data_IF_151201002590
#
_entry.id   IF_151201002590
#
_cell.length_a   1.000
_cell.length_b   1.000
_cell.length_c   1.000
_cell.angle_alpha   90.00
_cell.angle_beta   90.00
_cell.angle_gamma   90.00
#
_symmetry.space_group_name_H-M   'P 1'
#
loop_
_entity.id
_entity.type
_entity.pdbx_description
1 polymer ?
#
# COMPACT_ATOMS: atom_id res chain seq x y z
N UNK A 1 -3.23 -42.62 -22.79
CA UNK A 1 -3.19 -41.48 -23.60
C UNK A 1 -3.52 -40.47 -22.61
N UNK A 2 -3.12 -40.65 -20.60
CA UNK A 2 -3.34 -39.59 -20.00
C UNK A 2 -2.05 -38.74 -19.57
N UNK A 3 -1.09 -39.29 -19.26
CA UNK A 3 0.65 -39.14 -19.39
C UNK A 3 0.89 -37.56 -20.47
N UNK A 4 -0.12 -37.84 -21.68
CA UNK A 4 0.63 -36.81 -22.30
C UNK A 4 -0.30 -35.18 -22.26
N UNK A 5 -1.51 -35.29 -21.64
CA UNK A 5 -2.11 -34.43 -21.06
C UNK A 5 -2.04 -33.47 -20.10
N UNK A 6 -1.26 -33.97 -19.08
CA UNK A 6 -0.48 -33.48 -17.79
C UNK A 6 0.82 -32.76 -18.41
N UNK A 7 1.78 -33.16 -19.11
CA UNK A 7 2.58 -32.85 -19.66
C UNK A 7 2.70 -31.35 -20.32
N UNK A 8 1.17 -31.65 -21.06
CA UNK A 8 0.96 -30.28 -21.95
C UNK A 8 0.57 -29.33 -20.91
N UNK A 9 -0.01 -29.46 -20.06
CA UNK A 9 -0.85 -28.76 -19.37
C UNK A 9 0.32 -27.53 -18.03
N UNK A 10 1.57 -28.66 -18.06
CA UNK A 10 2.76 -28.34 -17.23
C UNK A 10 3.52 -27.30 -17.54
N UNK A 11 3.29 -28.05 -19.19
CA UNK A 11 3.98 -26.88 -20.41
C UNK A 11 3.17 -25.34 -20.76
N UNK A 12 2.14 -25.89 -20.74
CA UNK A 12 1.03 -24.75 -21.11
C UNK A 12 1.41 -23.63 -19.86
N UNK A 13 0.93 -24.18 -18.50
CA UNK A 13 1.17 -23.34 -17.49
C UNK A 13 2.32 -22.84 -17.23
N UNK A 14 3.13 -23.38 -17.63
CA UNK A 14 4.93 -22.59 -17.63
C UNK A 14 5.03 -21.85 -18.77
N UNK A 15 4.57 -21.64 -19.76
CA UNK A 15 4.66 -20.81 -20.83
C UNK A 15 3.36 -19.69 -20.64
N UNK A 16 2.63 -19.75 -19.76
CA UNK A 16 1.74 -18.70 -19.13
C UNK A 16 1.89 -17.90 -18.14
N UNK A 17 2.68 -18.29 -17.16
CA UNK A 17 3.67 -18.10 -16.06
C UNK A 17 4.79 -16.82 -16.75
N UNK A 18 5.56 -17.35 -17.71
CA UNK A 18 6.41 -16.75 -18.02
C UNK A 18 5.76 -15.69 -19.03
N UNK A 19 5.03 -15.91 -19.43
CA UNK A 19 4.21 -14.38 -20.14
C UNK A 19 3.52 -13.22 -18.92
N UNK A 20 2.63 -14.10 -18.45
CA UNK A 20 2.16 -12.82 -17.09
C UNK A 20 3.18 -13.02 -15.82
N UNK A 21 4.57 -13.08 -16.12
CA UNK A 21 5.90 -13.09 -15.02
C UNK A 21 5.85 -11.76 -14.66
N UNK A 22 5.49 -10.35 -15.55
CA UNK A 22 5.28 -9.34 -15.47
C UNK A 22 4.44 -8.41 -14.59
N UNK A 23 3.14 -9.32 -14.80
CA UNK A 23 1.73 -8.69 -13.79
C UNK A 23 2.05 -9.63 -12.36
N UNK A 24 2.36 -10.91 -12.15
CA UNK A 24 2.51 -11.01 -11.27
C UNK A 24 3.81 -10.68 -10.32
N UNK A 25 5.04 -9.96 -10.79
CA UNK A 25 6.10 -9.63 -9.98
C UNK A 25 5.68 -8.53 -9.92
N UNK A 26 4.96 -7.80 -10.40
CA UNK A 26 3.82 -6.17 -10.09
C UNK A 26 3.29 -6.52 -8.95
N UNK A 27 2.26 -7.17 -8.87
CA UNK A 27 1.47 -7.49 -7.83
C UNK A 27 1.75 -7.36 -6.49
N UNK A 28 3.49 -9.08 -6.53
CA UNK A 28 3.67 -9.17 -5.62
C UNK A 28 4.51 -7.82 -4.37
N UNK A 29 5.01 -7.18 -5.74
CA UNK A 29 6.09 -5.53 -5.56
C UNK A 29 5.12 -4.55 -4.76
N UNK A 30 3.90 -5.09 -5.42
CA UNK A 30 2.56 -4.08 -4.75
C UNK A 30 2.14 -3.98 -3.40
N UNK A 31 2.17 -5.29 -2.80
CA UNK A 31 1.71 -5.60 -1.84
C UNK A 31 2.92 -5.73 -0.67
N UNK A 32 4.25 -6.43 -1.47
CA UNK A 32 5.26 -5.64 -0.07
C UNK A 32 5.44 -4.58 -0.14
N UNK A 33 5.47 -3.82 -0.94
CA UNK A 33 5.35 -1.95 -0.91
C UNK A 33 4.43 -1.46 0.07
N UNK A 34 2.92 -1.62 -0.23
CA UNK A 34 1.98 -1.81 0.53
C UNK A 34 2.14 -1.31 2.58
N UNK A 35 2.93 -3.12 2.26
CA UNK A 35 3.03 -3.39 4.17
C UNK A 35 4.40 -2.69 4.32
N UNK A 36 5.12 -2.50 3.72
CA UNK A 36 6.27 -1.84 4.03
C UNK A 36 5.89 -0.06 4.34
N UNK A 37 4.93 0.51 3.41
CA UNK A 37 4.30 1.78 3.84
C UNK A 37 3.41 1.78 4.35
N UNK A 38 2.61 0.63 5.35
CA UNK A 38 1.50 0.86 6.59
C UNK A 38 3.12 0.75 7.81
N UNK A 39 4.11 -0.32 7.74
CA UNK A 39 4.69 -0.42 8.80
C UNK A 39 5.78 1.07 9.24
N UNK A 40 6.15 1.45 7.73
CA UNK A 40 7.19 3.43 8.26
C UNK A 40 6.04 3.66 8.74
N UNK A 41 4.82 4.35 7.98
CA UNK A 41 3.74 5.32 8.79
C UNK A 41 3.42 5.34 10.00
N UNK A 42 3.61 3.65 10.40
CA UNK A 42 2.61 3.59 11.72
C UNK A 42 3.97 4.11 12.72
N UNK A 43 5.06 4.21 12.60
CA UNK A 43 6.50 4.26 13.20
C UNK A 43 6.63 5.25 13.23
N UNK A 44 6.85 5.76 12.04
CA UNK A 44 6.73 7.47 11.82
C UNK A 44 5.73 8.56 12.64
N UNK A 45 4.15 8.24 12.58
CA UNK A 45 3.29 8.72 13.33
C UNK A 45 3.46 8.68 14.60
N UNK A 46 4.06 7.55 15.34
CA UNK A 46 4.34 7.57 16.66
C UNK A 46 6.06 8.33 17.43
N UNK A 47 7.02 8.61 16.20
CA UNK A 47 7.70 9.26 16.27
C UNK A 47 7.28 11.00 16.81
N UNK A 48 6.94 11.36 15.69
CA UNK A 48 6.13 12.59 15.40
C UNK A 48 5.44 13.23 16.87
N UNK A 49 4.00 12.20 17.18
CA UNK A 49 3.43 12.66 18.08
C UNK A 49 4.00 13.05 18.85
N UNK A 50 5.19 12.04 19.68
CA UNK A 50 5.71 12.07 20.94
C UNK A 50 6.51 13.69 20.91
N UNK A 51 7.25 13.74 19.56
CA UNK A 51 8.31 14.75 19.65
C UNK A 51 7.49 15.51 19.51
N UNK A 52 6.17 15.82 19.27
CA UNK A 52 5.13 17.05 19.37
C UNK A 52 5.24 17.54 20.75
N UNK A 53 4.34 16.23 21.79
CA UNK A 53 3.94 16.37 22.63
C UNK A 53 5.16 16.81 23.72
N UNK A 54 6.08 16.68 23.60
CA UNK A 54 7.52 16.33 24.04
C UNK A 54 7.84 18.06 24.03
N UNK A 55 7.82 18.88 22.86
CA UNK A 55 8.16 19.81 22.47
C UNK A 55 7.15 20.93 23.05
N UNK A 56 6.07 20.72 23.11
CA UNK A 56 4.79 21.43 23.30
C UNK A 56 4.59 21.69 25.20
N UNK A 57 5.30 20.17 26.11
CA UNK A 57 5.55 20.28 26.91
C UNK A 57 7.06 21.11 27.53
N UNK A 58 8.01 21.38 27.06
CA UNK A 58 9.06 21.56 27.36
C UNK A 58 8.96 23.68 26.53
N UNK A 59 8.17 24.09 26.12
CA UNK A 59 7.34 25.33 25.99
C UNK A 59 5.82 25.95 26.67
N UNK A 60 5.71 24.99 28.04
CA UNK A 60 5.00 25.67 29.03
C UNK A 60 3.65 25.95 28.29
N UNK A 61 3.20 24.96 26.90
CA UNK A 61 1.96 24.75 27.01
C UNK A 61 0.83 24.02 27.36
N UNK A 62 -0.20 24.12 27.85
CA UNK A 62 -1.07 23.64 28.71
C UNK A 62 -1.33 22.18 28.28
N UNK A 63 -1.32 21.41 29.23
CA UNK A 63 -1.56 19.75 28.82
C UNK A 63 -2.34 19.55 28.34
N UNK A 64 -3.87 19.73 28.24
CA UNK A 64 -4.97 19.56 27.30
C UNK A 64 -4.56 20.12 26.22
N UNK A 65 -3.87 21.17 26.02
CA UNK A 65 -3.77 21.69 24.51
C UNK A 65 -2.54 20.55 23.63
N UNK A 66 -1.67 20.55 24.33
CA UNK A 66 -0.49 19.99 24.05
C UNK A 66 -1.03 18.44 23.63
N UNK A 67 -1.89 17.80 24.32
CA UNK A 67 -2.61 16.31 23.98
C UNK A 67 -3.89 16.69 22.80
N UNK A 68 -4.09 17.70 22.58
CA UNK A 68 -4.89 17.71 21.56
C UNK A 68 -4.22 17.90 20.12
N UNK A 69 -3.00 18.51 20.44
CA UNK A 69 -2.64 18.78 18.97
C UNK A 69 -1.85 17.40 18.87
N UNK A 70 -1.07 16.72 19.82
CA UNK A 70 -0.54 15.35 19.55
C UNK A 70 -1.14 14.56 18.76
N UNK A 71 -2.85 14.22 19.22
CA UNK A 71 -3.46 13.01 18.99
C UNK A 71 -4.06 14.05 17.22
N UNK A 72 -3.99 15.08 17.25
CA UNK A 72 -4.42 15.83 15.58
C UNK A 72 -2.97 15.24 14.84
N UNK A 73 -1.91 15.44 15.35
CA UNK A 73 -0.95 14.87 14.31
C UNK A 73 -0.93 13.61 14.34
N UNK A 74 -1.38 12.68 14.99
CA UNK A 74 -1.36 11.32 15.19
C UNK A 74 -1.77 10.46 14.14
N UNK A 75 -3.71 10.97 14.20
CA UNK A 75 -4.49 11.07 13.17
C UNK A 75 -4.38 11.27 11.94
N UNK A 76 -3.39 12.53 11.73
CA UNK A 76 -3.34 13.05 10.47
C UNK A 76 -2.39 12.02 9.79
N UNK A 77 -1.22 11.77 10.62
CA UNK A 77 -0.21 10.91 9.67
C UNK A 77 -0.85 9.74 9.45
N UNK A 78 -1.38 8.84 10.39
CA UNK A 78 -2.52 7.61 9.90
C UNK A 78 -3.23 7.50 9.03
N UNK A 79 -3.76 9.04 8.49
CA UNK A 79 -4.80 9.17 7.44
C UNK A 79 -3.95 9.19 6.09
N UNK A 80 -2.93 9.91 6.64
CA UNK A 80 -1.90 9.97 5.46
C UNK A 80 -1.13 8.76 4.70
N UNK A 81 -0.96 7.84 6.24
CA UNK A 81 -0.09 6.94 5.82
C UNK A 81 -1.36 5.95 4.98
N UNK A 82 -2.51 5.79 5.46
CA UNK A 82 -3.49 5.10 4.68
C UNK A 82 -3.87 5.59 3.19
N UNK A 83 -3.67 6.78 2.57
CA UNK A 83 -3.87 7.09 1.49
C UNK A 83 -2.53 6.63 0.86
N UNK A 84 -1.97 6.90 1.24
CA UNK A 84 -0.57 6.40 0.43
C UNK A 84 -0.80 4.80 0.44
N UNK A 85 -0.94 4.08 1.25
CA UNK A 85 -1.37 2.81 1.32
C UNK A 85 -2.13 2.26 0.51
N UNK A 86 -2.95 3.28 0.18
CA UNK A 86 -4.32 3.02 -0.78
C UNK A 86 -3.79 3.16 -2.46
N UNK A 87 -2.97 4.14 -2.33
CA UNK A 87 -2.77 4.21 -3.80
C UNK A 87 -1.39 3.51 -4.27
N UNK A 88 -0.75 2.57 -3.09
CA UNK A 88 0.68 1.58 -4.12
C UNK A 88 -0.76 0.28 -3.97
N UNK A 89 -1.76 0.06 -3.12
CA UNK A 89 -2.78 -1.33 -3.48
C UNK A 89 -3.36 -1.18 -4.67
N UNK A 90 -3.49 0.21 -5.46
CA UNK A 90 -3.57 0.07 -6.89
C UNK A 90 -5.22 -0.31 -7.14
N UNK A 91 -6.31 -0.18 -6.40
CA UNK A 91 -7.46 -0.77 -6.89
C UNK A 91 -7.50 0.01 -8.39
N UNK A 92 -7.18 -0.92 -9.33
CA UNK A 92 -7.57 -0.96 -10.96
C UNK A 92 -8.91 -1.38 -10.66
N UNK A 93 -9.78 -0.52 -10.68
CA UNK A 93 -11.41 -1.31 -11.21
C UNK A 93 -11.30 -2.04 -12.46
N UNK A 94 -12.24 -2.90 -12.25
CA UNK A 94 -12.23 -3.92 -13.46
C UNK A 94 -12.42 -3.54 -14.52
N UNK A 95 -11.94 -3.54 -15.61
CA UNK A 95 -11.88 -2.66 -16.64
C UNK A 95 -13.01 -3.44 -17.57
N UNK A 96 -14.21 -2.55 -16.89
CA UNK A 96 -16.06 -3.48 -16.95
C UNK A 96 -16.33 -2.70 -18.30
N UNK A 97 -15.78 -1.88 -19.04
CA UNK A 97 -16.29 -1.06 -20.56
C UNK A 97 -15.21 -1.67 -21.42
N UNK A 98 -15.17 -2.27 -22.73
CA UNK A 98 -14.42 -2.38 -23.46
C UNK A 98 -13.96 -1.10 -24.61
N UNK A 99 -15.37 -0.30 -24.59
CA UNK A 99 -15.64 0.99 -25.66
C UNK A 99 -14.61 2.31 -25.13
N UNK A 100 -13.82 2.45 -24.37
CA UNK A 100 -13.01 4.02 -24.76
C UNK A 100 -11.64 4.20 -25.07
N UNK A 101 -11.00 2.99 -25.64
CA UNK A 101 -9.96 3.03 -26.02
C UNK A 101 -10.18 3.96 -27.68
N UNK A 102 -9.79 5.59 -27.66
CA UNK A 102 -9.90 6.20 -29.45
C UNK A 102 -9.01 5.13 -30.47
N UNK A 103 -9.57 4.98 -31.57
CA UNK A 103 -8.77 4.59 -32.58
C UNK A 103 -7.69 5.15 -33.18
N UNK A 104 -6.25 5.01 -32.76
CA UNK A 104 -5.24 5.37 -33.76
C UNK A 104 -4.53 3.95 -34.49
#
# INVERSE_FOLDING_TARGET
MEDLNVVDSINGAGTWLVRNQALLLSYAVNIVAAIAIIIIGLIVARVISNTVNRLMRARHIDATVADFLSALVRYGVIAFTLIAALGRVGFKPPRLLPYWAPPV
#
